data_IF_175845097172
#
_entry.id   IF_175845097172
#
_cell.length_a   1.000
_cell.length_b   1.000
_cell.length_c   1.000
_cell.angle_alpha   90.00
_cell.angle_beta   90.00
_cell.angle_gamma   90.00
#
_symmetry.space_group_name_H-M   'P 1'
#
loop_
_entity.id
_entity.type
_entity.pdbx_description
1 polymer ?
#
# COMPACT_ATOMS: atom_id res chain seq x y z
N UNK A 1 -54.25 -28.02 -32.31
CA UNK A 1 -52.21 -27.65 -31.45
C UNK A 1 -52.80 -26.65 -30.16
N UNK A 2 -52.32 -26.64 -29.22
CA UNK A 2 -52.69 -26.10 -27.86
C UNK A 2 -51.54 -25.01 -27.89
N UNK A 3 -52.15 -23.68 -27.61
CA UNK A 3 -51.23 -22.28 -27.22
C UNK A 3 -51.08 -22.80 -25.87
N UNK A 4 -49.73 -23.11 -25.20
CA UNK A 4 -49.17 -22.83 -24.23
C UNK A 4 -48.85 -21.44 -23.84
N UNK A 5 -49.32 -20.66 -22.69
CA UNK A 5 -49.37 -19.66 -21.93
C UNK A 5 -48.05 -19.38 -21.62
N UNK A 6 -46.86 -19.16 -22.26
CA UNK A 6 -45.35 -18.52 -21.70
C UNK A 6 -45.61 -17.91 -21.19
N UNK A 7 -45.73 -17.37 -19.57
CA UNK A 7 -46.14 -15.88 -18.62
C UNK A 7 -44.66 -15.08 -19.23
N UNK A 8 -44.82 -13.93 -19.07
CA UNK A 8 -44.03 -13.05 -19.27
C UNK A 8 -43.25 -12.49 -18.20
N UNK A 9 -42.18 -12.83 -18.55
CA UNK A 9 -41.03 -12.50 -17.68
C UNK A 9 -40.94 -11.32 -16.73
N UNK A 10 -40.89 -10.80 -15.92
CA UNK A 10 -40.94 -9.42 -15.62
C UNK A 10 -39.57 -8.58 -15.78
N UNK A 11 -38.31 -9.37 -16.22
CA UNK A 11 -37.10 -8.45 -16.19
C UNK A 11 -36.52 -9.31 -17.64
N UNK A 12 -35.61 -8.23 -18.48
CA UNK A 12 -35.05 -8.96 -19.14
C UNK A 12 -33.48 -9.77 -18.41
N UNK A 13 -32.96 -10.60 -18.91
CA UNK A 13 -31.92 -10.97 -18.94
C UNK A 13 -31.16 -11.18 -20.05
N UNK A 14 -29.75 -10.97 -19.19
CA UNK A 14 -28.51 -11.10 -20.41
C UNK A 14 -27.78 -12.24 -19.78
N UNK A 15 -27.20 -13.08 -21.17
CA UNK A 15 -26.30 -13.87 -20.86
C UNK A 15 -24.73 -13.28 -21.15
N UNK A 16 -24.76 -12.92 -20.25
CA UNK A 16 -23.72 -12.07 -19.37
C UNK A 16 -22.83 -13.51 -18.76
N UNK A 17 -21.67 -13.92 -18.87
CA UNK A 17 -20.64 -14.48 -18.25
C UNK A 17 -19.08 -13.83 -17.46
N UNK A 18 -20.01 -13.55 -16.19
CA UNK A 18 -18.90 -12.84 -15.33
C UNK A 18 -18.30 -13.80 -14.28
N UNK A 19 -16.90 -13.60 -14.25
CA UNK A 19 -16.44 -14.45 -13.12
C UNK A 19 -17.09 -13.54 -11.70
N UNK A 20 -17.36 -14.65 -11.18
CA UNK A 20 -17.96 -14.41 -9.55
C UNK A 20 -17.18 -15.44 -7.78
N UNK A 21 -17.18 -15.25 -7.17
CA UNK A 21 -16.98 -15.52 -6.34
C UNK A 21 -18.03 -14.84 -4.72
N UNK A 22 -18.42 -15.95 -4.18
CA UNK A 22 -19.59 -16.31 -2.78
C UNK A 22 -19.41 -16.84 -1.90
N UNK A 23 -19.25 -16.35 -0.85
CA UNK A 23 -18.73 -16.62 0.72
C UNK A 23 -20.82 -16.76 1.42
N UNK A 24 -20.60 -17.67 2.22
CA UNK A 24 -21.55 -17.71 3.36
C UNK A 24 -21.69 -16.60 4.15
N UNK A 25 -22.86 -16.03 4.24
CA UNK A 25 -22.84 -15.11 5.51
C UNK A 25 -23.08 -15.29 6.81
N UNK A 26 -22.95 -16.47 7.22
CA UNK A 26 -22.84 -16.95 8.61
C UNK A 26 -21.66 -16.96 8.98
N UNK A 27 -20.92 -17.53 8.27
CA UNK A 27 -19.47 -18.42 8.65
C UNK A 27 -18.70 -17.29 8.37
N UNK A 28 -17.60 -17.16 9.69
CA UNK A 28 -16.41 -16.09 9.70
C UNK A 28 -15.62 -16.77 8.89
N UNK A 29 -15.42 -17.74 8.23
CA UNK A 29 -14.27 -17.97 7.75
C UNK A 29 -14.16 -17.83 6.42
N UNK A 30 -13.63 -17.08 5.55
CA UNK A 30 -13.04 -17.15 4.12
C UNK A 30 -12.84 -18.26 3.56
N UNK A 31 -13.92 -19.59 3.32
CA UNK A 31 -14.00 -20.53 2.40
C UNK A 31 -14.60 -20.57 1.60
N UNK A 32 -13.80 -20.35 0.03
CA UNK A 32 -13.95 -20.96 -0.93
C UNK A 32 -14.05 -19.86 -2.21
N UNK A 33 -12.56 -19.89 -2.60
CA UNK A 33 -12.57 -19.24 -3.81
C UNK A 33 -12.83 -20.63 -4.63
N UNK A 34 -14.48 -20.31 -5.47
CA UNK A 34 -14.53 -20.91 -6.03
C UNK A 34 -14.18 -20.07 -7.76
N UNK A 35 -14.16 -20.25 -8.68
CA UNK A 35 -13.70 -19.03 -10.13
C UNK A 35 -15.48 -20.07 -10.74
N UNK A 36 -16.39 -18.99 -10.35
CA UNK A 36 -17.88 -19.55 -11.16
C UNK A 36 -17.56 -18.77 -11.94
N UNK A 37 -18.36 -19.46 -13.27
CA UNK A 37 -19.19 -18.84 -14.84
C UNK A 37 -20.71 -18.29 -14.01
N UNK A 38 -20.78 -17.24 -14.07
CA UNK A 38 -22.41 -16.44 -13.93
C UNK A 38 -23.09 -17.49 -15.00
N UNK A 39 -24.36 -17.75 -15.05
CA UNK A 39 -25.08 -17.35 -16.68
C UNK A 39 -26.60 -16.63 -15.88
N UNK A 40 -27.21 -16.10 -17.09
CA UNK A 40 -28.77 -15.70 -17.03
C UNK A 40 -28.16 -14.07 -15.79
N UNK A 41 -27.55 -13.44 -15.83
CA UNK A 41 -27.68 -12.41 -14.73
C UNK A 41 -28.60 -11.38 -15.07
N UNK A 42 -29.03 -10.83 -13.64
CA UNK A 42 -30.24 -9.53 -13.78
C UNK A 42 -30.14 -9.04 -12.78
N UNK A 43 -30.85 -7.86 -12.69
CA UNK A 43 -31.10 -6.70 -11.40
C UNK A 43 -31.41 -7.22 -10.03
N UNK A 44 -32.19 -9.09 -10.24
CA UNK A 44 -32.61 -9.60 -9.49
C UNK A 44 -32.06 -10.37 -9.27
N UNK A 45 -30.75 -11.04 -9.65
CA UNK A 45 -30.15 -12.30 -9.75
C UNK A 45 -29.32 -12.75 -10.35
N UNK A 46 -29.22 -14.19 -10.24
CA UNK A 46 -27.93 -14.65 -11.02
C UNK A 46 -27.51 -16.02 -10.74
N UNK A 47 -27.63 -17.21 -12.01
CA UNK A 47 -26.82 -18.56 -11.25
C UNK A 47 -25.59 -18.75 -11.53
N UNK A 48 -25.22 -19.45 -10.56
CA UNK A 48 -24.11 -19.60 -10.67
C UNK A 48 -23.92 -21.71 -10.77
N UNK A 49 -23.07 -21.68 -11.81
CA UNK A 49 -22.73 -23.15 -12.16
C UNK A 49 -21.40 -23.62 -11.22
N UNK A 50 -21.91 -24.13 -10.50
CA UNK A 50 -20.98 -24.79 -9.30
C UNK A 50 -21.50 -26.50 -9.38
N UNK A 51 -20.53 -27.72 -8.97
CA UNK A 51 -20.77 -28.96 -8.87
C UNK A 51 -20.81 -28.94 -7.04
N UNK A 52 -20.58 -28.27 -6.47
CA UNK A 52 -20.87 -27.99 -4.89
C UNK A 52 -21.70 -26.73 -4.90
N UNK A 53 -23.66 -27.12 -5.09
CA UNK A 53 -24.28 -26.05 -4.61
C UNK A 53 -25.04 -25.50 -3.38
N UNK A 54 -24.70 -24.53 -3.00
CA UNK A 54 -25.26 -24.45 -1.53
C UNK A 54 -26.64 -24.68 -1.23
N UNK A 55 -26.96 -25.00 -0.24
CA UNK A 55 -28.42 -25.32 0.08
C UNK A 55 -29.45 -24.26 0.05
N UNK A 56 -30.94 -24.29 -0.46
CA UNK A 56 -31.84 -23.24 -0.73
C UNK A 56 -32.17 -22.52 0.96
N UNK A 57 -32.28 -21.07 0.85
CA UNK A 57 -32.38 -20.85 2.01
C UNK A 57 -30.69 -20.01 2.48
N UNK A 58 -29.85 -20.44 2.25
CA UNK A 58 -28.35 -19.81 2.61
C UNK A 58 -28.50 -18.74 2.00
N UNK A 59 -28.21 -18.06 3.28
CA UNK A 59 -27.94 -16.09 3.14
C UNK A 59 -26.21 -16.04 2.65
N UNK A 60 -26.31 -15.41 1.91
CA UNK A 60 -24.85 -15.48 0.40
C UNK A 60 -24.43 -13.71 0.28
N UNK A 61 -22.94 -13.82 0.62
CA UNK A 61 -22.38 -12.72 -0.25
C UNK A 61 -21.55 -13.32 -1.34
N UNK A 62 -21.90 -12.22 -2.53
CA UNK A 62 -21.29 -11.97 -4.18
C UNK A 62 -20.78 -11.05 -4.26
N UNK A 63 -19.66 -11.14 -5.18
CA UNK A 63 -18.96 -10.86 -5.43
C UNK A 63 -18.32 -10.92 -6.99
N UNK A 64 -19.69 -10.17 -8.10
CA UNK A 64 -19.42 -10.12 -9.72
C UNK A 64 -17.45 -9.51 -10.03
N UNK A 65 -17.08 -9.98 -10.88
CA UNK A 65 -15.87 -9.35 -11.78
C UNK A 65 -16.34 -8.57 -13.04
N UNK A 66 -17.12 -7.56 -13.12
CA UNK A 66 -16.48 -7.47 -14.41
C UNK A 66 -15.33 -6.68 -15.08
N UNK A 67 -14.94 -7.65 -16.51
CA UNK A 67 -14.17 -7.67 -17.49
C UNK A 67 -14.40 -5.89 -18.14
N UNK A 68 -13.50 -5.18 -18.23
CA UNK A 68 -13.60 -3.72 -19.15
C UNK A 68 -13.03 -3.81 -20.25
N UNK A 69 -12.49 -5.16 -21.20
CA UNK A 69 -11.52 -5.13 -22.38
C UNK A 69 -11.94 -4.48 -23.25
N UNK A 70 -13.59 -4.21 -23.26
CA UNK A 70 -14.11 -4.39 -24.87
C UNK A 70 -14.38 -2.30 -24.01
N UNK A 71 -13.85 -1.91 -23.31
CA UNK A 71 -13.69 -0.04 -23.60
C UNK A 71 -12.22 0.06 -23.54
N UNK A 72 -11.92 0.40 -24.68
CA UNK A 72 -11.02 0.91 -25.05
C UNK A 72 -9.29 1.22 -23.86
N UNK A 73 -10.45 2.21 -23.48
CA UNK A 73 -9.82 3.40 -22.22
C UNK A 73 -9.92 2.93 -20.80
N UNK A 74 -10.68 2.10 -20.83
CA UNK A 74 -10.59 0.77 -19.31
C UNK A 74 -9.82 -0.82 -19.73
N UNK A 75 -9.10 -0.70 -21.11
CA UNK A 75 -8.44 -2.01 -20.92
C UNK A 75 -7.81 -2.99 -20.38
N UNK A 76 -7.50 -3.80 -19.49
CA UNK A 76 -7.09 -4.51 -18.44
C UNK A 76 -8.13 -4.19 -16.96
N UNK A 77 -8.99 -2.87 -16.74
CA UNK A 77 -9.19 -2.45 -15.49
C UNK A 77 -10.48 -3.51 -15.42
N UNK A 78 -11.22 -3.53 -14.03
CA UNK A 78 -11.83 -4.32 -13.58
C UNK A 78 -12.60 -3.73 -12.94
N UNK A 79 -13.93 -4.23 -12.85
CA UNK A 79 -14.80 -2.92 -12.09
C UNK A 79 -15.70 -4.58 -10.73
N UNK A 80 -15.89 -4.16 -10.16
CA UNK A 80 -16.59 -5.21 -8.99
C UNK A 80 -17.96 -4.49 -9.17
N UNK A 81 -18.83 -5.80 -8.54
CA UNK A 81 -20.22 -5.65 -8.19
C UNK A 81 -20.63 -6.78 -7.08
N UNK A 82 -20.97 -5.70 -6.03
CA UNK A 82 -21.28 -6.80 -4.66
C UNK A 82 -22.68 -6.80 -4.31
N UNK A 83 -23.03 -7.95 -3.88
CA UNK A 83 -24.44 -7.86 -3.78
C UNK A 83 -24.56 -9.08 -2.75
N UNK A 84 -25.36 -8.92 -1.95
CA UNK A 84 -26.19 -9.83 -1.02
C UNK A 84 -27.28 -10.39 -1.48
N UNK A 85 -27.37 -11.83 -1.18
CA UNK A 85 -28.83 -12.35 -1.75
C UNK A 85 -28.99 -13.74 -0.63
N UNK A 86 -29.88 -14.53 -1.27
CA UNK A 86 -30.57 -15.85 -0.73
C UNK A 86 -30.35 -16.58 -2.09
N UNK A 87 -29.90 -18.30 -1.73
CA UNK A 87 -30.18 -19.25 -2.34
C UNK A 87 -31.44 -19.35 -3.10
N UNK A 88 -32.15 -19.28 -3.81
CA UNK A 88 -33.49 -19.66 -4.24
C UNK A 88 -34.32 -21.50 -4.62
N UNK A 89 -32.94 -21.66 -5.42
CA UNK A 89 -32.87 -22.58 -5.99
C UNK A 89 -31.09 -23.74 -6.28
N UNK A 90 -31.26 -24.71 -5.70
CA UNK A 90 -30.47 -25.19 -5.67
C UNK A 90 -30.42 -26.71 -6.44
N UNK A 91 -29.34 -27.09 -7.82
CA UNK A 91 -29.70 -28.21 -8.39
C UNK A 91 -28.11 -28.50 -8.63
N UNK A 92 -28.07 -30.01 -9.13
CA UNK A 92 -26.39 -30.79 -9.41
C UNK A 92 -25.91 -30.20 -10.09
N UNK A 93 -25.86 -28.77 -11.05
CA UNK A 93 -24.90 -28.12 -12.02
C UNK A 93 -24.98 -26.78 -11.83
N UNK A 94 -25.91 -26.39 -10.20
CA UNK A 94 -25.26 -24.83 -10.13
C UNK A 94 -26.66 -24.41 -8.98
N UNK A 95 -26.59 -23.33 -8.64
CA UNK A 95 -27.29 -22.41 -7.59
C UNK A 95 -28.05 -20.88 -8.32
N UNK A 96 -29.08 -20.69 -8.30
CA UNK A 96 -29.78 -19.64 -8.41
C UNK A 96 -29.56 -18.77 -7.09
N UNK A 97 -29.89 -17.29 -7.32
CA UNK A 97 -29.23 -16.85 -6.07
C UNK A 97 -29.93 -15.25 -6.43
N UNK A 98 -31.24 -15.37 -6.09
CA UNK A 98 -31.80 -13.90 -5.41
C UNK A 98 -31.38 -12.68 -4.97
N UNK A 99 -30.44 -11.51 -5.70
CA UNK A 99 -30.33 -10.28 -4.95
C UNK A 99 -31.15 -9.41 -3.95
N UNK A 100 -30.74 -9.17 -2.87
CA UNK A 100 -31.05 -8.19 -2.08
C UNK A 100 -31.13 -6.90 -2.51
N UNK A 101 -32.25 -6.13 -2.46
CA UNK A 101 -32.07 -4.45 -2.83
C UNK A 101 -31.15 -3.93 -2.33
N UNK A 102 -29.95 -3.84 -2.60
CA UNK A 102 -28.77 -2.94 -2.29
C UNK A 102 -27.30 -3.17 -2.79
N UNK A 103 -27.24 -3.51 -4.27
CA UNK A 103 -25.97 -3.88 -4.59
C UNK A 103 -25.14 -2.89 -4.75
N UNK A 104 -23.86 -2.65 -4.16
CA UNK A 104 -22.58 -1.51 -4.22
C UNK A 104 -22.23 -1.62 -6.01
N UNK A 105 -22.09 -1.10 -6.42
CA UNK A 105 -20.99 -0.77 -7.78
C UNK A 105 -20.03 -0.27 -7.16
N UNK A 106 -18.66 -0.82 -6.73
CA UNK A 106 -17.38 -0.64 -6.70
C UNK A 106 -16.81 -0.15 -7.60
N UNK A 107 -15.93 0.72 -7.24
CA UNK A 107 -15.23 1.70 -8.72
C UNK A 107 -14.22 0.57 -9.42
N UNK A 108 -14.09 0.95 -10.55
CA UNK A 108 -13.17 0.01 -11.38
C UNK A 108 -11.59 0.55 -10.78
N UNK A 109 -11.19 -0.72 -10.06
CA UNK A 109 -9.61 -0.67 -9.42
C UNK A 109 -8.91 -0.06 -10.43
N UNK A 110 -8.32 0.80 -10.31
CA UNK A 110 -6.38 0.56 -10.57
C UNK A 110 -6.07 -0.53 -10.40
N UNK A 111 -5.55 -1.23 -11.31
CA UNK A 111 -4.35 -2.33 -11.26
C UNK A 111 -3.37 -2.01 -10.36
N UNK A 112 -3.87 -2.20 -9.12
CA UNK A 112 -3.07 -1.90 -8.28
C UNK A 112 -1.92 -3.22 -7.62
N UNK A 113 -0.66 -2.89 -7.97
CA UNK A 113 0.34 -3.97 -7.79
C UNK A 113 1.31 -3.56 -7.23
N UNK A 114 1.44 -4.49 -6.03
CA UNK A 114 2.23 -4.21 -4.63
C UNK A 114 3.56 -4.71 -5.14
N UNK A 115 5.10 -4.12 -4.49
CA UNK A 115 6.15 -4.53 -5.16
C UNK A 115 6.92 -4.31 -3.79
N UNK A 116 7.43 -5.41 -3.02
CA UNK A 116 7.61 -5.53 -1.49
C UNK A 116 9.10 -5.64 -2.07
N UNK A 117 9.69 -4.41 -1.39
CA UNK A 117 11.72 -4.33 -1.59
C UNK A 117 12.37 -4.36 -0.23
N UNK A 118 13.12 -4.92 -0.50
CA UNK A 118 13.98 -5.04 1.03
C UNK A 118 15.17 -6.02 0.98
N UNK A 119 15.85 -6.12 2.08
CA UNK A 119 17.03 -6.98 1.93
C UNK A 119 16.81 -8.24 2.15
N UNK A 120 16.02 -8.31 2.97
CA UNK A 120 15.44 -9.64 3.66
C UNK A 120 14.57 -10.37 2.67
N UNK A 121 14.95 -11.19 2.11
CA UNK A 121 14.41 -12.13 1.18
C UNK A 121 13.01 -12.93 1.46
N UNK A 122 13.50 -13.90 2.65
CA UNK A 122 13.25 -14.48 3.25
C UNK A 122 11.08 -13.78 3.54
N UNK A 123 11.97 -12.31 4.16
CA UNK A 123 10.16 -11.89 4.83
C UNK A 123 9.70 -11.24 3.77
N UNK A 124 10.26 -10.76 2.93
CA UNK A 124 9.76 -10.26 1.23
C UNK A 124 8.80 -11.41 0.98
N UNK A 125 9.40 -12.59 0.21
CA UNK A 125 8.38 -13.25 0.22
C UNK A 125 7.24 -14.24 0.96
N UNK A 126 7.89 -13.93 2.08
CA UNK A 126 6.25 -14.50 3.34
C UNK A 126 5.79 -13.36 2.69
N UNK A 127 5.71 -12.22 3.41
CA UNK A 127 4.92 -11.39 2.66
C UNK A 127 3.91 -10.67 1.67
N UNK A 128 4.41 -11.05 0.31
CA UNK A 128 4.37 -11.25 -0.90
C UNK A 128 3.07 -12.49 -1.00
N UNK A 129 3.38 -13.13 -0.58
CA UNK A 129 2.62 -14.23 -0.23
C UNK A 129 1.45 -14.01 0.40
N UNK A 130 2.00 -13.61 1.72
CA UNK A 130 0.28 -13.50 2.46
C UNK A 130 -0.41 -12.40 1.65
N UNK A 131 -0.12 -10.97 1.10
CA UNK A 131 -0.52 -10.40 0.42
C UNK A 131 -1.32 -10.87 -0.73
N UNK A 132 -0.73 -12.05 -1.55
CA UNK A 132 -1.52 -13.01 -2.56
C UNK A 132 -2.37 -13.83 -1.99
N UNK A 133 -2.26 -14.34 -1.31
CA UNK A 133 -3.22 -15.41 -0.80
C UNK A 133 -4.42 -14.88 0.04
N UNK A 134 -4.09 -13.75 0.96
CA UNK A 134 -4.94 -13.86 1.67
C UNK A 134 -5.88 -12.82 1.12
N UNK A 135 -5.23 -11.70 0.66
CA UNK A 135 -5.95 -10.37 0.18
C UNK A 135 -6.47 -10.25 -1.31
N UNK A 136 -5.58 -11.30 -2.10
CA UNK A 136 -5.54 -11.22 -3.40
C UNK A 136 -5.35 -10.22 -4.11
N UNK A 137 -4.38 -9.50 -4.06
CA UNK A 137 -3.30 -8.30 -4.64
C UNK A 137 -2.50 -9.17 -4.97
N UNK A 138 -2.20 -8.30 -6.15
CA UNK A 138 -1.37 -8.68 -7.11
C UNK A 138 0.16 -8.23 -6.33
N UNK A 139 0.99 -8.59 -6.19
CA UNK A 139 1.94 -8.59 -5.96
C UNK A 139 2.98 -9.52 -6.03
N UNK A 140 4.57 -8.54 -6.19
CA UNK A 140 5.83 -9.68 -6.09
C UNK A 140 7.03 -9.16 -5.29
N UNK A 141 8.33 -9.27 -4.91
CA UNK A 141 8.81 -8.83 -4.47
C UNK A 141 10.35 -8.53 -5.03
N UNK A 142 11.37 -8.00 -4.86
CA UNK A 142 12.59 -8.01 -5.69
C UNK A 142 13.55 -6.37 -5.08
N UNK A 143 14.21 -6.46 -6.33
CA UNK A 143 15.30 -5.34 -6.31
C UNK A 143 14.37 -3.74 -6.95
N UNK A 144 14.42 -2.70 -7.01
CA UNK A 144 13.44 -1.47 -7.47
C UNK A 144 13.47 -1.68 -8.96
N UNK A 145 14.77 -2.26 -9.17
CA UNK A 145 14.94 -2.57 -11.06
C UNK A 145 13.35 -2.87 -11.40
N UNK A 146 13.15 -4.08 -10.86
CA UNK A 146 12.54 -4.75 -11.46
C UNK A 146 10.54 -4.34 -11.59
N UNK A 147 11.13 -3.52 -10.20
CA UNK A 147 9.33 -2.68 -10.53
C UNK A 147 9.40 -1.37 -11.66
N UNK A 148 10.90 -0.93 -12.08
CA UNK A 148 11.10 -0.24 -12.58
C UNK A 148 10.61 -0.45 -14.57
N UNK A 149 11.19 -1.72 -14.73
CA UNK A 149 10.66 -2.34 -15.39
C UNK A 149 9.61 -3.30 -16.20
N UNK A 150 8.53 -3.53 -14.89
CA UNK A 150 7.58 -3.71 -15.06
C UNK A 150 6.47 -2.47 -15.08
N UNK A 151 6.69 -1.67 -14.69
CA UNK A 151 6.08 -0.25 -14.68
C UNK A 151 6.15 0.24 -16.10
N UNK A 152 7.29 0.24 -17.03
CA UNK A 152 7.45 0.52 -18.49
C UNK A 152 6.25 -0.15 -19.02
N UNK A 153 6.30 -1.62 -19.05
CA UNK A 153 5.43 -2.28 -19.49
C UNK A 153 3.64 -2.01 -19.39
N UNK A 154 3.66 -1.94 -18.13
CA UNK A 154 2.41 -2.01 -18.10
C UNK A 154 1.90 -0.64 -17.37
N UNK A 155 1.51 0.61 -18.47
CA UNK A 155 1.09 1.73 -17.75
C UNK A 155 -0.03 2.48 -17.20
N UNK A 156 -1.12 1.28 -17.71
CA UNK A 156 -2.08 1.58 -16.95
C UNK A 156 -2.67 1.00 -15.47
N UNK A 157 -1.32 0.67 -15.04
CA UNK A 157 -1.51 -0.10 -13.67
C UNK A 157 -0.83 1.10 -12.19
N UNK A 158 -1.53 1.25 -11.61
CA UNK A 158 -1.22 2.52 -10.00
C UNK A 158 0.03 0.97 -9.13
N UNK A 159 1.41 1.67 -8.90
CA UNK A 159 2.27 0.82 -8.29
C UNK A 159 2.20 1.20 -6.91
N UNK A 160 2.50 0.03 -5.80
CA UNK A 160 2.64 0.58 -4.41
C UNK A 160 4.22 -0.43 -4.54
N UNK A 161 5.13 0.64 -3.84
CA UNK A 161 6.32 0.40 -3.41
C UNK A 161 6.23 0.02 -1.89
N UNK A 162 6.22 -1.60 -1.57
CA UNK A 162 6.51 -1.03 0.08
C UNK A 162 7.78 -1.04 0.57
N UNK A 163 8.53 -0.61 0.74
CA UNK A 163 9.60 -0.27 1.02
C UNK A 163 10.58 -0.86 2.51
N UNK A 164 11.30 -1.70 2.65
CA UNK A 164 11.67 -1.62 4.21
C UNK A 164 12.41 -0.46 4.98
N UNK A 165 11.79 -0.14 5.94
CA UNK A 165 12.41 1.41 6.95
C UNK A 165 13.78 0.53 7.22
N UNK A 166 14.08 -0.86 7.25
CA UNK A 166 15.41 -1.07 7.50
C UNK A 166 16.86 -0.98 6.62
N UNK A 167 16.17 -0.66 5.53
CA UNK A 167 17.25 -0.42 4.30
C UNK A 167 17.57 0.87 4.20
N UNK A 168 16.70 1.54 4.41
CA UNK A 168 16.49 3.00 4.13
C UNK A 168 17.32 3.65 5.49
N UNK A 169 16.97 2.86 6.56
CA UNK A 169 18.06 3.45 8.02
C UNK A 169 19.88 2.88 6.97
N UNK A 170 19.64 1.87 6.60
CA UNK A 170 21.29 1.24 6.26
C UNK A 170 22.23 2.83 5.37
N UNK A 171 21.38 3.37 5.06
CA UNK A 171 22.00 4.54 4.03
C UNK A 171 21.35 5.15 2.90
N UNK A 172 20.30 5.14 2.65
CA UNK A 172 19.15 5.71 1.52
C UNK A 172 18.83 6.67 2.31
N UNK A 173 19.13 7.53 1.59
CA UNK A 173 18.55 9.07 2.00
C UNK A 173 16.67 9.05 1.82
N UNK A 174 15.96 9.70 2.51
CA UNK A 174 14.37 9.73 2.13
C UNK A 174 14.54 10.36 0.56
N UNK A 175 14.86 11.21 0.39
CA UNK A 175 15.20 11.58 -1.03
C UNK A 175 15.30 10.76 -2.33
N UNK A 176 16.00 9.23 -1.92
CA UNK A 176 15.54 8.27 -2.92
C UNK A 176 14.41 7.63 -2.78
N UNK A 177 13.55 7.56 -1.83
CA UNK A 177 12.35 7.25 -2.31
C UNK A 177 11.72 7.80 -3.43
N UNK A 178 11.71 9.30 -3.24
CA UNK A 178 11.82 10.48 -4.44
C UNK A 178 12.31 9.58 -5.63
N UNK A 179 13.41 9.44 -6.21
CA UNK A 179 14.50 8.94 -7.07
C UNK A 179 13.43 7.06 -7.36
N UNK A 180 12.69 6.64 -6.68
CA UNK A 180 12.13 5.39 -6.52
C UNK A 180 10.65 5.50 -6.46
N UNK A 181 9.95 6.58 -6.28
CA UNK A 181 8.84 7.31 -6.90
C UNK A 181 9.04 8.28 -7.99
N UNK A 182 10.07 8.10 -8.41
CA UNK A 182 10.15 8.77 -9.73
C UNK A 182 11.19 7.69 -11.26
N UNK A 183 10.30 6.89 -11.02
CA UNK A 183 9.42 5.52 -12.37
C UNK A 183 8.59 6.00 -13.09
N UNK A 184 9.91 6.88 -14.05
CA UNK A 184 9.46 7.35 -14.92
C UNK A 184 8.24 6.62 -16.37
N UNK A 185 7.12 6.45 -15.96
CA UNK A 185 5.87 6.29 -17.30
C UNK A 185 4.50 5.56 -16.07
N UNK A 186 4.86 5.80 -14.87
CA UNK A 186 3.52 4.66 -14.58
C UNK A 186 2.94 5.88 -13.03
N UNK A 187 2.09 5.77 -12.74
CA UNK A 187 1.77 6.08 -11.61
C UNK A 187 2.06 5.10 -9.87
N UNK A 188 3.28 5.50 -9.60
CA UNK A 188 3.70 4.48 -8.30
C UNK A 188 3.66 5.40 -7.15
N UNK A 189 3.31 5.01 -5.85
CA UNK A 189 3.28 5.17 -4.74
C UNK A 189 4.06 4.59 -3.63
N UNK A 190 4.73 5.18 -2.85
CA UNK A 190 4.96 4.38 -1.72
C UNK A 190 5.08 3.95 -0.16
N UNK A 191 4.73 2.79 0.07
CA UNK A 191 4.34 2.87 2.03
C UNK A 191 6.00 1.94 2.29
N UNK A 192 5.76 2.66 3.25
CA UNK A 192 6.87 2.04 4.57
C UNK A 192 6.56 0.95 5.33
N UNK A 193 7.43 -0.37 5.27
CA UNK A 193 7.18 -1.12 6.68
C UNK A 193 8.44 -1.99 7.57
N UNK A 194 8.28 -2.62 8.39
CA UNK A 194 8.84 -2.72 9.46
C UNK A 194 9.60 -1.74 10.13
N UNK A 195 9.22 -0.25 9.91
CA UNK A 195 9.32 0.95 10.64
C UNK A 195 9.51 0.77 11.92
N UNK A 196 10.22 1.57 13.28
CA UNK A 196 10.30 1.54 14.55
C UNK A 196 9.95 2.59 15.01
N UNK A 197 8.59 2.71 16.15
CA UNK A 197 7.61 3.83 16.70
C UNK A 197 8.75 4.98 17.13
N UNK A 198 9.88 4.66 17.71
CA UNK A 198 10.74 5.41 18.51
C UNK A 198 12.04 6.77 17.20
N UNK A 199 11.87 5.44 16.42
CA UNK A 199 13.22 5.71 15.14
C UNK A 199 12.45 6.89 14.00
N UNK A 200 11.32 6.34 13.77
CA UNK A 200 10.55 6.97 12.57
C UNK A 200 10.23 8.05 12.49
N UNK A 201 10.71 8.84 11.40
CA UNK A 201 10.34 10.03 11.45
C UNK A 201 9.01 10.05 10.07
N UNK A 202 7.99 9.77 10.57
CA UNK A 202 6.35 9.75 10.00
C UNK A 202 6.11 11.20 9.07
N UNK A 203 6.32 12.08 10.18
CA UNK A 203 6.23 13.26 9.35
C UNK A 203 7.06 13.87 8.13
N UNK A 204 8.44 12.97 8.11
CA UNK A 204 9.10 12.92 6.81
C UNK A 204 8.97 12.33 5.76
N UNK A 205 8.51 10.77 6.13
CA UNK A 205 7.96 10.57 5.30
C UNK A 205 6.56 10.76 4.44
N UNK A 206 5.68 11.63 5.45
CA UNK A 206 4.62 12.01 4.44
C UNK A 206 5.16 13.11 3.82
N UNK A 207 6.01 14.06 4.36
CA UNK A 207 6.36 14.88 3.20
C UNK A 207 6.75 14.71 2.16
N UNK A 208 7.58 13.33 1.80
CA UNK A 208 8.47 12.76 0.63
C UNK A 208 7.54 12.09 -0.17
N UNK A 209 6.03 12.07 0.02
CA UNK A 209 5.43 11.79 -0.85
C UNK A 209 4.61 10.19 -0.39
N UNK A 210 5.14 10.06 1.34
CA UNK A 210 4.81 8.26 1.02
C UNK A 210 3.53 7.67 1.63
N UNK A 211 2.40 7.12 1.50
CA UNK A 211 1.32 7.00 1.18
C UNK A 211 0.73 6.60 2.96
N UNK A 212 2.16 5.81 3.41
CA UNK A 212 1.40 4.92 5.06
C UNK A 212 3.09 4.43 4.98
N UNK A 213 2.96 3.68 6.23
CA UNK A 213 4.06 3.39 7.81
C UNK A 213 3.07 2.32 8.05
N UNK A 214 3.78 1.17 8.17
CA UNK A 214 3.87 0.02 8.78
C UNK A 214 4.79 -0.38 9.95
N UNK A 215 4.27 -0.47 11.09
CA UNK A 215 5.16 -0.79 12.05
C UNK A 215 5.76 -2.20 11.76
N UNK A 216 6.51 -2.58 12.79
CA UNK A 216 7.11 -3.42 13.27
C UNK A 216 6.50 -4.75 14.07
N UNK A 217 6.11 -3.90 15.15
CA UNK A 217 4.87 -4.40 16.09
C UNK A 217 3.29 -4.42 15.18
N UNK A 218 3.32 -4.02 14.16
CA UNK A 218 1.88 -4.31 13.79
C UNK A 218 1.68 -5.25 12.76
N UNK A 219 0.46 -6.12 13.59
CA UNK A 219 -0.33 -7.30 13.28
C UNK A 219 -0.74 -7.35 11.56
N UNK A 220 -0.26 -8.78 10.89
CA UNK A 220 -0.59 -8.84 9.69
C UNK A 220 -2.19 -8.48 8.63
N UNK A 221 -3.14 -8.60 9.93
CA UNK A 221 -4.42 -7.91 9.55
C UNK A 221 -4.19 -6.55 9.75
N UNK A 222 -3.46 -5.56 10.29
CA UNK A 222 -3.80 -4.20 10.28
C UNK A 222 -2.75 -4.30 8.96
N UNK A 223 -1.88 -4.38 9.01
CA UNK A 223 -1.36 -4.22 7.53
C UNK A 223 -1.66 -4.73 6.15
N UNK A 224 -2.80 -5.56 6.24
CA UNK A 224 -3.21 -5.69 4.65
C UNK A 224 -4.47 -4.74 5.01
N UNK A 225 -5.52 -4.64 6.09
CA UNK A 225 -6.24 -3.18 5.98
C UNK A 225 -5.40 -1.81 5.24
N UNK A 226 -4.70 -1.80 5.89
CA UNK A 226 -3.61 -0.43 5.69
C UNK A 226 -3.29 -0.73 4.19
N UNK A 227 -2.76 -1.72 3.64
CA UNK A 227 -2.30 -1.74 1.76
C UNK A 227 -3.99 -1.76 1.09
N UNK A 228 -5.07 -2.07 1.40
CA UNK A 228 -6.45 -1.80 1.40
C UNK A 228 -6.71 -0.70 1.23
N UNK A 229 -6.69 -0.13 2.06
CA UNK A 229 -6.82 1.60 2.14
C UNK A 229 -5.77 2.50 1.69
N UNK A 230 -4.57 2.00 1.02
CA UNK A 230 -3.84 2.89 0.48
C UNK A 230 -3.89 2.63 -1.15
N UNK A 231 -4.80 1.33 -1.29
CA UNK A 231 -5.39 0.57 -3.16
C UNK A 231 -6.29 1.58 -3.12
N UNK A 232 -6.79 2.24 -1.94
CA UNK A 232 -8.49 2.72 -2.87
C UNK A 232 -7.28 4.82 -2.16
N UNK A 233 -6.41 4.88 -3.10
CA UNK A 233 -5.72 6.11 -2.15
C UNK A 233 -5.78 6.77 -0.83
N UNK A 234 -6.20 5.73 -0.25
CA UNK A 234 -6.27 6.75 1.43
C UNK A 234 -4.58 6.60 2.04
N UNK A 235 -4.29 8.08 2.38
CA UNK A 235 -3.47 7.51 3.74
C UNK A 235 -3.48 6.69 5.16
N UNK A 236 -2.10 5.88 5.10
CA UNK A 236 -2.12 4.92 6.13
C UNK A 236 -0.99 5.73 7.42
N UNK A 237 -1.24 6.44 7.94
CA UNK A 237 -0.93 7.12 9.52
C UNK A 237 -1.20 7.22 9.90
N UNK A 238 -0.85 7.35 11.23
CA UNK A 238 -1.59 7.65 12.98
C UNK A 238 -2.17 9.25 12.54
N UNK A 239 -3.18 9.24 13.54
CA UNK A 239 -3.82 10.80 13.11
C UNK A 239 -2.89 11.65 13.57
N UNK A 240 -2.32 11.81 14.72
CA UNK A 240 -1.44 12.84 14.83
C UNK A 240 -0.41 13.10 14.20
N UNK A 241 0.10 12.37 13.36
CA UNK A 241 1.27 12.77 12.26
C UNK A 241 0.34 13.49 11.38
N UNK A 242 -0.95 12.75 10.70
CA UNK A 242 -1.87 13.72 9.75
C UNK A 242 -1.77 15.19 10.18
N UNK A 243 -2.67 15.14 11.36
CA UNK A 243 -2.84 16.76 12.37
C UNK A 243 -1.65 17.65 12.23
N UNK A 244 -0.33 17.27 12.58
CA UNK A 244 1.00 17.89 12.54
C UNK A 244 1.10 18.00 10.90
N UNK A 245 0.89 17.23 10.31
CA UNK A 245 1.27 17.10 8.69
C UNK A 245 0.04 19.05 8.16
N UNK A 246 -0.77 18.47 8.22
CA UNK A 246 -2.27 19.35 8.26
C UNK A 246 -1.49 20.67 8.66
N UNK A 247 -1.46 21.11 9.82
CA UNK A 247 -1.11 22.43 10.90
C UNK A 247 -0.14 23.00 10.12
N UNK A 248 0.76 22.37 9.79
CA UNK A 248 2.44 22.91 8.91
C UNK A 248 1.45 23.47 7.58
N UNK A 249 0.74 22.91 7.21
CA UNK A 249 0.29 23.89 5.48
C UNK A 249 -0.23 25.01 5.71
N UNK A 250 -1.29 24.70 6.86
CA UNK A 250 -2.20 26.47 6.96
C UNK A 250 -1.30 26.86 7.66
N UNK A 251 -0.04 26.76 8.59
CA UNK A 251 0.95 27.87 9.36
C UNK A 251 2.21 27.24 9.25
N UNK A 252 2.95 27.87 8.59
CA UNK A 252 4.52 26.91 8.60
C UNK A 252 4.97 27.99 9.13
N UNK A 253 4.80 28.80 9.79
CA UNK A 253 5.55 29.52 10.78
C UNK A 253 4.96 29.48 12.10
N UNK A 254 4.11 29.01 12.25
CA UNK A 254 3.33 28.76 14.11
C UNK A 254 3.59 27.38 14.43
N UNK A 255 3.77 25.98 13.34
CA UNK A 255 4.23 25.03 13.93
C UNK A 255 5.78 24.85 14.73
N UNK A 256 5.82 24.36 16.15
CA UNK A 256 7.24 24.00 16.70
C UNK A 256 7.96 23.25 15.86
N UNK A 257 8.77 23.69 15.14
CA UNK A 257 9.86 23.12 14.34
C UNK A 257 10.05 21.89 14.91
N UNK A 258 9.83 20.75 14.37
CA UNK A 258 10.23 19.37 14.72
C UNK A 258 11.61 19.54 14.98
N UNK A 259 12.34 19.02 16.26
CA UNK A 259 13.47 19.79 16.89
C UNK A 259 14.28 18.85 15.90
N UNK A 260 15.19 19.80 15.04
CA UNK A 260 16.39 19.65 14.62
C UNK A 260 16.73 18.39 15.32
N UNK A 261 17.39 16.87 14.31
CA UNK A 261 18.03 15.89 15.15
C UNK A 261 18.80 16.63 16.27
N UNK A 262 19.75 17.18 15.40
CA UNK A 262 21.23 18.00 16.03
C UNK A 262 20.86 19.37 16.77
N UNK A 263 20.81 19.31 17.53
CA UNK A 263 20.99 20.79 18.78
C UNK A 263 21.99 22.02 17.43
N UNK A 264 21.99 23.26 17.69
CA UNK A 264 22.58 24.35 16.94
C UNK A 264 24.13 23.78 17.10
N UNK A 265 24.33 23.37 18.26
CA UNK A 265 25.96 23.00 18.69
C UNK A 265 26.77 21.49 17.91
N UNK A 266 25.35 21.21 17.84
CA UNK A 266 25.89 19.96 16.68
C UNK A 266 26.40 20.19 15.69
N UNK A 267 25.15 20.77 14.92
CA UNK A 267 25.33 21.44 13.59
C UNK A 267 26.43 22.61 13.04
N UNK A 268 26.97 23.10 14.20
CA UNK A 268 28.31 23.54 14.36
C UNK A 268 29.68 22.83 14.11
N UNK A 269 29.53 22.06 14.99
CA UNK A 269 30.49 21.06 14.99
C UNK A 269 30.43 19.97 13.54
N UNK A 270 29.34 19.84 13.04
CA UNK A 270 28.82 18.74 11.75
C UNK A 270 29.64 19.75 10.52
N UNK A 271 29.05 20.70 10.50
CA UNK A 271 29.94 22.04 9.37
C UNK A 271 31.29 22.33 9.54
N UNK A 272 31.52 22.11 10.88
CA UNK A 272 33.17 21.88 10.68
C UNK A 272 33.66 20.58 10.28
N UNK A 273 33.37 20.17 10.58
CA UNK A 273 33.60 18.07 10.03
C UNK A 273 33.27 18.27 8.49
N UNK A 274 32.50 19.12 7.77
CA UNK A 274 32.00 19.09 6.21
C UNK A 274 33.29 20.08 6.17
N UNK A 275 34.03 20.90 6.62
CA UNK A 275 34.72 21.95 6.04
C UNK A 275 35.81 21.47 5.99
N UNK A 276 36.31 19.97 6.50
CA UNK A 276 37.50 18.99 6.17
C UNK A 276 38.05 19.13 8.16
N UNK A 277 37.77 20.41 9.25
CA UNK A 277 38.63 20.64 10.21
C UNK A 277 38.65 19.72 10.94
N UNK A 278 40.26 19.42 11.81
CA UNK A 278 40.15 18.39 12.15
C UNK A 278 39.69 18.35 13.67
N UNK A 279 39.36 17.42 14.69
CA UNK A 279 39.02 17.45 16.27
C UNK A 279 39.38 18.07 17.16
N UNK A 280 40.94 18.73 16.92
CA UNK A 280 42.00 19.65 17.46
C UNK A 280 41.39 21.43 16.80
N UNK A 281 41.17 20.86 15.80
CA UNK A 281 40.83 22.75 14.95
C UNK A 281 39.28 22.86 15.77
N UNK A 282 38.62 22.09 15.39
CA UNK A 282 37.22 22.08 15.88
C UNK A 282 36.55 22.47 17.23
N UNK A 283 37.89 22.10 18.51
CA UNK A 283 37.99 22.07 19.45
C UNK A 283 38.68 23.79 19.76
N UNK A 284 39.37 24.54 18.88
CA UNK A 284 39.82 25.62 19.07
C UNK A 284 38.76 26.36 18.61
N UNK A 285 38.62 26.10 17.63
CA UNK A 285 37.27 27.34 16.68
C UNK A 285 35.96 27.30 17.69
N UNK A 286 35.69 26.37 18.66
CA UNK A 286 34.45 25.98 19.31
C UNK A 286 34.93 26.82 20.58
N UNK A 287 35.93 26.91 21.02
CA UNK A 287 36.56 27.13 22.71
C UNK A 287 35.77 25.83 23.29
N UNK A 288 36.27 24.59 22.94
CA UNK A 288 35.63 23.58 24.10
C UNK A 288 36.83 22.43 23.83
N UNK A 289 36.64 21.69 25.00
CA UNK A 289 37.66 20.65 24.93
C UNK A 289 37.50 19.38 23.81
N UNK A 290 38.96 18.87 23.27
CA UNK A 290 38.70 17.90 22.29
C UNK A 290 38.04 16.64 23.09
N UNK A 291 37.77 16.03 23.69
CA UNK A 291 36.64 15.37 24.57
C UNK A 291 35.40 15.66 24.52
N UNK A 292 34.90 16.89 24.42
CA UNK A 292 33.79 17.35 23.92
C UNK A 292 33.33 17.70 22.84
N UNK A 293 34.19 17.23 21.70
CA UNK A 293 34.08 17.51 20.66
C UNK A 293 33.70 15.60 20.02
N UNK A 294 34.56 14.99 20.88
CA UNK A 294 34.24 13.32 20.66
C UNK A 294 33.19 13.22 21.00
N UNK A 295 32.35 13.47 22.25
CA UNK A 295 31.01 13.23 22.71
C UNK A 295 29.72 13.43 21.77
N UNK A 296 29.95 15.55 21.32
CA UNK A 296 29.30 15.50 20.50
C UNK A 296 29.33 14.94 18.85
N UNK A 297 30.73 14.20 18.30
CA UNK A 297 30.14 14.01 17.17
C UNK A 297 29.84 12.22 17.51
N UNK A 298 30.34 11.78 18.46
CA UNK A 298 29.52 10.52 18.56
C UNK A 298 27.70 10.56 18.74
N UNK A 299 27.30 11.46 19.52
CA UNK A 299 25.64 11.85 19.38
C UNK A 299 25.44 11.88 18.16
N UNK A 300 25.88 12.95 17.35
CA UNK A 300 25.74 13.45 16.20
C UNK A 300 25.63 11.93 15.06
N UNK A 301 26.64 11.48 14.93
CA UNK A 301 26.88 9.96 14.35
C UNK A 301 25.62 9.18 14.48
N UNK A 302 25.43 8.69 16.00
CA UNK A 302 24.16 8.29 16.58
C UNK A 302 22.98 9.16 15.65
N UNK A 303 22.41 10.07 15.64
CA UNK A 303 21.72 10.58 15.48
C UNK A 303 20.99 11.21 14.09
N UNK A 304 22.30 10.66 13.20
CA UNK A 304 22.08 11.06 11.55
C UNK A 304 22.57 9.75 11.00
N UNK A 305 22.74 8.64 11.90
CA UNK A 305 22.88 7.57 11.51
C UNK A 305 24.14 7.43 11.08
N UNK A 306 25.28 8.32 10.97
CA UNK A 306 26.51 7.69 10.31
C UNK A 306 27.74 7.10 11.10
N UNK A 307 28.32 5.99 10.07
CA UNK A 307 28.71 4.99 10.95
C UNK A 307 30.78 5.41 10.94
N UNK A 308 31.01 6.58 10.43
CA UNK A 308 32.04 6.93 10.35
C UNK A 308 32.41 8.74 9.79
N UNK A 309 33.26 9.45 10.03
CA UNK A 309 33.75 10.60 9.40
C UNK A 309 33.05 10.87 8.09
N UNK A 310 33.54 10.07 7.15
CA UNK A 310 33.51 10.34 6.03
C UNK A 310 31.46 10.41 5.85
N UNK A 311 30.93 9.59 6.05
CA UNK A 311 29.28 9.38 6.21
C UNK A 311 28.52 10.69 6.52
N UNK A 312 29.42 11.03 7.75
CA UNK A 312 29.08 12.70 8.93
C UNK A 312 28.93 13.45 7.90
N UNK A 313 30.31 13.34 6.83
CA UNK A 313 30.61 14.75 6.18
C UNK A 313 29.86 14.92 4.56
N UNK A 314 29.52 13.87 4.31
CA UNK A 314 28.33 13.37 3.08
C UNK A 314 27.12 13.79 3.54
N UNK A 315 26.78 13.49 4.75
CA UNK A 315 25.54 13.99 4.95
C UNK A 315 25.35 15.37 4.75
N UNK A 316 26.16 15.95 6.12
CA UNK A 316 26.22 16.98 5.94
C UNK A 316 26.22 18.21 4.84
N UNK A 317 26.81 17.75 3.53
CA UNK A 317 27.18 18.87 2.52
C UNK A 317 25.64 18.49 1.44
N UNK A 318 25.31 17.07 1.96
CA UNK A 318 23.61 17.22 1.20
C UNK A 318 22.33 17.89 2.05
N UNK A 319 22.61 18.27 3.00
CA UNK A 319 21.69 18.19 4.49
C UNK A 319 21.84 19.37 5.11
N UNK A 320 23.02 20.40 5.46
CA UNK A 320 23.20 21.67 6.06
C UNK A 320 23.65 22.34 4.74
N UNK A 321 22.76 23.28 4.61
CA UNK A 321 23.39 24.53 3.61
C UNK A 321 24.09 24.91 3.96
N UNK A 322 25.13 24.69 4.23
CA UNK A 322 26.42 25.52 3.89
C UNK A 322 27.15 26.98 2.93
#
# INVERSE_FOLDING_TARGET
MKKSSLGKRKTERFDLELPASVSVAKSGDAQDLVQLLTRDICSQGAFLNTRAPLPEGTQVNLRLMVPLDHIPELKGRQSQIQASGTVVRSHDNGMAIQFDLGYQLLPIRPHFFIHVTGKNKLLNELLTRHVTAELGMRADHGPMEKLAKRAEEENSTTYLALVDYLDIRAGLPLSELEEAIGVKGAQCVVALFNAQRDQVIADSALRHGARGIFFADDSLDHVARGLEAISKGELWYAREVLTRGLQREIDPESSPAIPDPLTRKEKEILGAVAAGSTNKEIAEQLFISVHTVKTHLYNVYRKINASNRLQATLWATKNLQL
#
